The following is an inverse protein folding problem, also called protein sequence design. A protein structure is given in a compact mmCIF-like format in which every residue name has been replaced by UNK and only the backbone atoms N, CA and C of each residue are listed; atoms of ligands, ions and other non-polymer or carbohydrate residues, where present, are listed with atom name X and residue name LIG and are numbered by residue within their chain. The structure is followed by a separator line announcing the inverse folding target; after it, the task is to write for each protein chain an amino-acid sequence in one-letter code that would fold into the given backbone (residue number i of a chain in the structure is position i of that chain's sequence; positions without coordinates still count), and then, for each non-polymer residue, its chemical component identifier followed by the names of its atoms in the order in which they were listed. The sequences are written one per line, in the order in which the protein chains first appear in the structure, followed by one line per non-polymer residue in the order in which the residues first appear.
data_IF_084795254906
#
_entry.id   IF_084795254906
#
_cell.length_a   1.000
_cell.length_b   1.000
_cell.length_c   1.000
_cell.angle_alpha   90.00
_cell.angle_beta   90.00
_cell.angle_gamma   90.00
#
_symmetry.space_group_name_H-M   'P 1'
#
loop_
_entity.id
_entity.type
_entity.pdbx_description
1 polymer ?
#
# COMPACT_ATOMS: atom_id res chain seq x y z
N UNK A 1 8.64 -11.51 -8.95
CA UNK A 1 7.29 -11.15 -8.32
C UNK A 1 6.92 -10.04 -7.15
N UNK A 2 5.89 -8.70 -7.67
CA UNK A 2 5.84 -7.81 -7.03
C UNK A 2 5.16 -8.25 -5.87
N UNK A 3 5.45 -7.95 -4.55
CA UNK A 3 4.55 -8.48 -3.44
C UNK A 3 3.74 -7.47 -3.42
N UNK A 4 2.30 -7.80 -3.27
CA UNK A 4 1.23 -7.24 -3.67
C UNK A 4 0.85 -7.07 -2.10
N UNK A 5 1.07 -5.68 -1.09
CA UNK A 5 0.65 -5.79 0.30
C UNK A 5 -0.73 -6.39 0.44
N UNK A 6 -1.34 -5.71 -0.28
CA UNK A 6 -3.15 -6.48 -0.30
C UNK A 6 -3.20 -7.57 -0.01
N UNK A 7 -2.29 -8.46 -0.61
CA UNK A 7 -2.66 -10.19 -0.66
C UNK A 7 -2.22 -10.28 0.54
N UNK A 8 -1.06 -9.94 0.93
CA UNK A 8 -0.13 -10.58 2.14
C UNK A 8 -1.11 -10.06 3.37
N UNK A 9 -1.82 -8.87 3.17
CA UNK A 9 -2.60 -8.48 4.56
C UNK A 9 -4.26 -9.35 4.76
N UNK A 10 -4.52 -9.44 3.47
CA UNK A 10 -5.83 -10.23 3.40
C UNK A 10 -5.53 -11.54 3.69
N UNK A 11 -4.07 -12.29 3.23
CA UNK A 11 -4.36 -13.81 3.40
C UNK A 11 -3.95 -14.24 4.85
N UNK A 12 -3.75 -13.22 6.18
CA UNK A 12 -3.48 -13.20 6.97
C UNK A 12 -4.97 -13.47 7.92
N UNK A 13 -4.76 -14.50 9.11
CA UNK A 13 -5.97 -14.52 10.05
C UNK A 13 -6.15 -13.50 11.07
N UNK A 14 -7.39 -13.13 11.58
CA UNK A 14 -7.87 -12.00 12.26
C UNK A 14 -6.61 -11.97 13.41
N UNK A 15 -6.58 -12.83 13.63
CA UNK A 15 -5.82 -12.76 15.29
C UNK A 15 -3.74 -12.40 14.73
N UNK A 16 -4.03 -12.70 13.23
CA UNK A 16 -2.24 -12.75 12.69
C UNK A 16 -2.34 -10.76 12.45
N UNK A 17 -3.70 -10.59 11.68
CA UNK A 17 -3.89 -9.26 11.48
C UNK A 17 -3.59 -8.12 13.22
N UNK A 18 -3.81 -8.62 14.35
CA UNK A 18 -4.29 -7.92 15.23
C UNK A 18 -3.06 -7.58 15.74
N UNK A 19 -2.12 -9.14 15.74
CA UNK A 19 -1.01 -8.56 16.33
C UNK A 19 0.15 -8.02 15.64
N UNK A 20 0.26 -8.49 13.77
CA UNK A 20 1.06 -7.30 12.53
C UNK A 20 0.29 -5.87 13.04
N UNK A 21 -0.39 -5.39 12.99
CA UNK A 21 -0.94 -3.87 13.59
C UNK A 21 -0.48 -3.53 14.77
N UNK A 22 -0.31 -4.38 16.02
CA UNK A 22 0.39 -4.25 16.98
C UNK A 22 1.66 -3.79 16.92
N UNK A 23 2.28 -4.42 16.34
CA UNK A 23 3.69 -4.59 15.45
C UNK A 23 4.37 -3.08 15.07
N UNK A 24 3.47 -2.91 13.94
CA UNK A 24 3.19 -1.97 13.41
C UNK A 24 3.12 -0.57 14.14
N UNK A 25 2.53 -0.17 15.52
CA UNK A 25 2.06 0.66 15.79
C UNK A 25 0.59 1.14 15.24
N UNK A 26 0.03 0.44 14.59
CA UNK A 26 -1.52 0.81 14.39
C UNK A 26 -2.83 -0.37 14.71
N UNK A 27 -3.90 -0.77 14.37
CA UNK A 27 -5.11 -1.71 14.52
C UNK A 27 -5.08 -2.08 13.02
N UNK A 28 -5.65 -3.34 13.36
CA UNK A 28 -6.25 -3.84 12.66
C UNK A 28 -7.21 -3.43 11.32
N UNK A 29 -8.05 -2.93 12.16
CA UNK A 29 -9.06 -1.70 11.28
C UNK A 29 -8.75 -0.98 10.50
N UNK A 30 -7.60 0.44 11.58
CA UNK A 30 -7.16 0.97 10.22
C UNK A 30 -6.59 0.63 9.30
N UNK A 31 -5.60 -0.53 8.80
CA UNK A 31 -5.01 -1.13 7.59
C UNK A 31 -6.41 -1.45 6.98
N UNK A 32 -6.86 -2.45 6.99
CA UNK A 32 -8.27 -2.68 6.06
C UNK A 32 -9.46 -1.95 5.91
N UNK A 33 -9.61 -0.74 6.81
CA UNK A 33 -10.62 0.68 6.51
C UNK A 33 -9.90 1.46 5.26
N UNK A 34 -8.71 1.74 5.91
CA UNK A 34 -7.45 3.01 5.17
C UNK A 34 -6.83 2.65 4.25
N UNK A 35 -5.82 1.63 4.92
CA UNK A 35 -4.54 1.20 3.76
C UNK A 35 -4.81 0.39 2.58
N UNK A 36 -5.84 -0.64 2.77
CA UNK A 36 -5.86 -1.75 2.08
C UNK A 36 -6.63 -1.15 0.81
N UNK A 37 -7.74 -0.39 1.06
CA UNK A 37 -8.50 0.76 0.02
C UNK A 37 -7.73 1.86 -0.36
N UNK A 38 -6.48 2.45 0.21
CA UNK A 38 -5.80 3.19 -0.49
C UNK A 38 -6.61 4.35 -0.04
N UNK A 39 -7.21 4.59 0.90
CA UNK A 39 -7.56 6.32 0.98
C UNK A 39 -6.80 6.55 1.66
N UNK A 40 -6.39 6.16 2.88
CA UNK A 40 -4.88 7.29 3.05
C UNK A 40 -3.39 6.67 2.69
N UNK A 41 -2.72 7.27 2.80
CA UNK A 41 -1.33 7.21 2.65
C UNK A 41 -0.25 7.14 3.56
N UNK A 42 0.11 6.28 4.51
CA UNK A 42 0.83 6.17 5.42
C UNK A 42 1.66 7.57 5.20
N UNK A 43 2.06 7.53 6.14
CA UNK A 43 3.42 8.64 7.12
C UNK A 43 4.52 7.91 6.58
N UNK A 44 6.16 7.78 6.77
CA UNK A 44 7.26 7.80 5.97
C UNK A 44 7.74 6.64 7.06
N UNK A 45 7.27 7.24 8.18
CA UNK A 45 7.69 6.09 9.45
C UNK A 45 6.48 5.30 9.99
N UNK A 46 5.17 5.19 9.71
CA UNK A 46 4.75 4.07 9.67
C UNK A 46 4.30 3.25 8.66
N UNK A 47 5.24 3.32 7.92
CA UNK A 47 5.61 2.63 5.75
C UNK A 47 6.83 1.58 6.72
N UNK A 48 7.56 2.64 7.21
CA UNK A 48 8.98 1.39 7.40
C UNK A 48 8.23 0.61 8.58
N UNK A 49 7.10 0.70 9.83
CA UNK A 49 6.63 0.23 10.78
C UNK A 49 6.14 -0.89 10.10
N UNK A 50 5.60 -0.70 9.55
CA UNK A 50 4.55 -2.14 8.47
C UNK A 50 5.77 -2.91 7.77
N UNK A 51 6.69 -2.28 7.23
CA UNK A 51 7.93 -3.21 6.44
C UNK A 51 8.37 -3.82 7.73
N UNK A 52 8.77 -3.27 8.53
CA UNK A 52 9.45 -4.26 9.75
C UNK A 52 9.06 -5.17 10.69
N UNK A 53 7.38 -5.13 10.35
CA UNK A 53 6.39 -5.60 10.81
C UNK A 53 6.52 -6.97 10.19
N UNK A 54 6.55 -7.05 8.75
CA UNK A 54 6.50 -7.67 8.03
C UNK A 54 7.58 -8.97 8.03
N UNK A 55 8.35 -8.78 8.54
CA UNK A 55 9.47 -9.72 8.58
C UNK A 55 9.97 -9.93 7.18
N UNK A 56 10.43 -8.79 6.47
CA UNK A 56 11.01 -9.27 5.07
C UNK A 56 9.91 -9.55 3.55
N UNK A 57 8.70 -9.88 4.66
CA UNK A 57 7.54 -10.36 3.71
C UNK A 57 7.28 -9.15 2.66
N UNK A 58 7.24 -8.06 3.10
CA UNK A 58 6.32 -6.72 2.38
C UNK A 58 7.55 -5.58 2.54
N UNK A 59 8.61 -4.97 1.57
CA UNK A 59 9.83 -3.97 1.91
C UNK A 59 8.52 -2.55 1.82
N UNK A 60 10.07 -2.12 2.20
CA UNK A 60 8.77 -0.03 2.02
C UNK A 60 8.97 0.23 0.60
N UNK A 61 10.06 -0.75 -0.80
CA UNK A 61 9.82 -0.10 -1.92
C UNK A 61 8.18 -0.77 -2.07
N UNK A 62 8.21 -2.15 -2.08
CA UNK A 62 6.59 -2.59 -2.35
C UNK A 62 5.45 -1.86 -1.70
N UNK A 63 5.83 -1.29 -0.54
CA UNK A 63 4.79 0.30 0.20
C UNK A 63 4.67 0.71 -0.73
N UNK A 64 5.56 1.48 -1.01
CA UNK A 64 5.34 3.00 -1.70
C UNK A 64 4.82 2.68 -3.39
N UNK A 65 5.30 1.21 -3.95
CA UNK A 65 4.65 1.19 -5.12
C UNK A 65 3.58 0.91 -5.42
N UNK A 66 3.11 0.05 -3.77
CA UNK A 66 1.23 0.19 -3.67
C UNK A 66 0.12 1.33 -3.56
N UNK A 67 1.58 2.02 -2.83
CA UNK A 67 0.53 3.50 -2.51
C UNK A 67 0.23 4.42 -3.25
N UNK A 68 1.52 4.82 -4.01
CA UNK A 68 2.30 5.72 -4.97
C UNK A 68 1.39 5.24 -6.39
N UNK A 69 1.43 4.21 -6.83
CA UNK A 69 1.00 3.54 -8.17
C UNK A 69 -0.14 3.95 -9.14
N UNK A 70 -1.13 5.13 -8.39
CA UNK A 70 -2.20 5.58 -8.77
C UNK A 70 -1.77 7.12 -9.30
N UNK A 71 -0.38 7.44 -9.35
CA UNK A 71 0.14 8.44 -10.06
C UNK A 71 0.33 8.10 -11.33
N UNK A 72 0.76 7.29 -11.75
CA UNK A 72 1.21 7.23 -12.93
C UNK A 72 0.22 6.75 -13.46
N UNK A 73 -1.01 6.16 -13.08
CA UNK A 73 -2.37 6.03 -14.22
C UNK A 73 -3.07 6.98 -14.69
N UNK A 74 -2.82 8.15 -13.91
CA UNK A 74 -3.47 9.74 -14.11
C UNK A 74 -2.54 10.17 -14.89
N UNK A 75 -1.14 10.62 -14.99
CA UNK A 75 -0.19 11.10 -15.65
C UNK A 75 -0.32 10.28 -17.03
N UNK A 76 -0.31 9.30 -17.53
CA UNK A 76 -0.29 8.88 -19.08
C UNK A 76 -1.31 8.81 -18.98
N UNK A 77 -2.81 8.47 -18.35
CA UNK A 77 -4.09 8.95 -19.00
C UNK A 77 -4.29 10.69 -18.95
N UNK A 78 -3.32 11.27 -18.24
CA UNK A 78 -3.52 12.77 -18.91
C UNK A 78 -2.66 13.35 -20.28
N UNK A 79 -1.58 12.45 -20.43
CA UNK A 79 -0.52 12.51 -21.53
C UNK A 79 -1.21 12.20 -23.22
N UNK A 80 -1.96 10.76 -22.75
CA UNK A 80 -2.89 10.49 -24.09
C UNK A 80 -3.88 11.02 -23.94
N UNK A 81 -4.34 11.72 -23.57
CA UNK A 81 -5.91 12.66 -23.75
C UNK A 81 -5.20 14.63 -24.35
N UNK A 82 -4.09 14.68 -24.06
CA UNK A 82 -3.59 15.96 -24.23
C UNK A 82 -3.01 15.54 -25.84
N UNK A 83 -2.24 14.34 -25.75
CA UNK A 83 -1.67 13.86 -26.99
C UNK A 83 -2.70 13.39 -28.45
N UNK A 84 -3.82 13.51 -28.50
CA UNK A 84 -5.07 13.28 -29.17
C UNK A 84 -5.70 14.39 -29.66
N UNK A 85 -5.27 15.17 -28.86
CA UNK A 85 -5.79 16.74 -29.29
C UNK A 85 -5.40 17.68 -30.29
N UNK A 86 -4.30 17.15 -30.56
CA UNK A 86 -3.08 17.96 -31.68
C UNK A 86 -3.03 16.88 -33.30
N UNK A 87 -3.98 16.68 -33.52
CA UNK A 87 -4.26 16.02 -34.96
C UNK A 87 -5.73 16.44 -35.27
#
# INVERSE_FOLDING_TARGET
MKQDFRAFFLAMSELEKATYAKKAGTTAGYIQAHLITRYKVPRKKLMQSLADASGDKVSVADLTNFFYAKFEIKEKEAIRRTSVRFF
#
